data_IF_170003277790
#
_entry.id   IF_170003277790
#
_cell.length_a   1.000
_cell.length_b   1.000
_cell.length_c   1.000
_cell.angle_alpha   90.00
_cell.angle_beta   90.00
_cell.angle_gamma   90.00
#
_symmetry.space_group_name_H-M   'P 1'
#
loop_
_entity.id
_entity.type
_entity.pdbx_description
1 polymer ?
#
# COMPACT_ATOMS: atom_id res chain seq x y z
N UNK A 1 28.52 -64.44 30.64
CA UNK A 1 27.61 -63.73 29.99
C UNK A 1 27.32 -62.45 30.80
N UNK A 2 28.05 -61.66 31.00
CA UNK A 2 27.85 -60.38 32.03
C UNK A 2 28.86 -59.30 32.05
N UNK A 3 29.05 -58.91 30.54
CA UNK A 3 29.96 -57.41 30.71
C UNK A 3 29.87 -56.96 29.54
N UNK A 4 29.79 -57.43 28.43
CA UNK A 4 29.60 -56.41 27.18
C UNK A 4 28.35 -55.66 26.65
N UNK A 5 27.08 -56.38 27.07
CA UNK A 5 26.13 -55.90 27.52
C UNK A 5 25.49 -54.58 27.92
N UNK A 6 26.43 -54.92 28.97
CA UNK A 6 26.38 -53.67 29.83
C UNK A 6 27.07 -52.71 29.31
N UNK A 7 27.87 -52.35 28.42
CA UNK A 7 28.62 -51.31 27.87
C UNK A 7 27.87 -51.12 26.47
N UNK A 8 27.23 -51.51 25.88
CA UNK A 8 26.24 -51.48 24.43
C UNK A 8 25.22 -50.82 25.16
N UNK A 9 24.28 -51.10 26.44
CA UNK A 9 23.38 -50.53 26.85
C UNK A 9 22.90 -48.99 27.30
N UNK A 10 24.49 -48.58 28.17
CA UNK A 10 25.37 -47.18 28.19
C UNK A 10 25.57 -45.91 27.21
N UNK A 11 26.04 -46.84 26.14
CA UNK A 11 25.91 -45.77 25.13
C UNK A 11 25.19 -45.52 24.47
N UNK A 12 23.46 -46.45 24.19
CA UNK A 12 22.58 -45.84 23.83
C UNK A 12 21.67 -45.14 24.23
N UNK A 13 21.95 -44.95 25.98
CA UNK A 13 21.00 -44.10 26.89
C UNK A 13 21.69 -42.53 26.92
N UNK A 14 23.73 -42.73 26.22
CA UNK A 14 23.54 -41.40 26.26
C UNK A 14 23.53 -40.44 24.71
N UNK A 15 22.89 -41.40 24.03
CA UNK A 15 22.96 -40.55 22.49
C UNK A 15 21.42 -40.28 22.34
N UNK A 16 20.50 -40.48 23.34
CA UNK A 16 18.84 -40.82 23.93
C UNK A 16 18.54 -39.36 24.77
N UNK A 17 19.44 -38.88 25.15
CA UNK A 17 19.42 -37.64 25.86
C UNK A 17 20.15 -35.85 25.56
N UNK A 18 20.47 -35.97 24.18
CA UNK A 18 21.00 -34.66 23.63
C UNK A 18 19.09 -34.93 23.45
N UNK A 19 18.31 -33.88 24.34
CA UNK A 19 17.55 -32.89 23.73
C UNK A 19 18.10 -31.59 22.95
N UNK A 20 17.94 -31.69 21.92
CA UNK A 20 18.35 -31.08 20.81
C UNK A 20 17.04 -29.87 21.31
N UNK A 21 17.42 -28.65 21.83
CA UNK A 21 16.64 -27.37 21.99
C UNK A 21 17.30 -27.12 21.37
N UNK A 22 16.64 -27.40 19.77
CA UNK A 22 16.74 -26.63 18.61
C UNK A 22 15.49 -25.80 19.36
N UNK A 23 15.52 -24.48 19.52
CA UNK A 23 14.81 -23.42 19.40
C UNK A 23 15.18 -23.07 17.97
N UNK A 24 14.11 -22.92 17.14
CA UNK A 24 14.36 -22.47 15.87
C UNK A 24 14.68 -20.83 16.09
N UNK A 25 15.69 -20.57 15.00
CA UNK A 25 15.82 -19.25 15.11
C UNK A 25 14.53 -18.59 15.12
N UNK A 26 13.93 -17.80 15.95
CA UNK A 26 12.79 -17.47 16.44
C UNK A 26 13.25 -15.66 15.15
N UNK A 27 13.10 -16.02 13.88
CA UNK A 27 13.53 -15.27 12.59
C UNK A 27 12.79 -14.10 13.12
N UNK A 28 13.01 -12.80 13.57
CA UNK A 28 13.20 -11.69 14.05
C UNK A 28 12.64 -11.00 12.58
N UNK A 29 11.10 -10.67 12.85
CA UNK A 29 10.26 -10.56 11.66
C UNK A 29 10.77 -8.88 10.37
N UNK A 30 12.08 -9.22 10.29
CA UNK A 30 13.04 -8.43 9.21
C UNK A 30 13.23 -9.10 8.10
N UNK A 31 13.05 -9.05 7.26
CA UNK A 31 13.16 -8.93 6.01
C UNK A 31 12.80 -10.65 4.68
N UNK A 32 12.17 -9.60 4.17
CA UNK A 32 12.05 -10.76 2.58
C UNK A 32 10.93 -11.87 1.98
N UNK A 33 9.87 -11.20 1.71
CA UNK A 33 8.81 -11.95 0.89
C UNK A 33 7.47 -11.38 2.17
N UNK A 34 6.92 -11.08 1.29
CA UNK A 34 5.52 -10.15 2.03
C UNK A 34 4.69 -11.36 2.50
N UNK A 35 5.01 -12.69 2.48
CA UNK A 35 3.85 -13.98 2.66
C UNK A 35 4.24 -14.65 3.82
N UNK A 36 2.93 -14.40 4.48
CA UNK A 36 2.44 -15.46 5.73
C UNK A 36 2.64 -14.82 7.44
N UNK A 37 2.83 -12.89 6.94
CA UNK A 37 2.83 -12.75 8.72
C UNK A 37 1.53 -11.85 9.16
N UNK A 38 0.72 -12.70 10.05
CA UNK A 38 -1.09 -11.92 9.86
C UNK A 38 -1.24 -10.98 9.65
N UNK A 39 -0.48 -10.24 9.68
CA UNK A 39 -0.89 -8.60 10.27
C UNK A 39 -0.01 -7.42 9.59
N UNK A 40 0.54 -8.25 8.76
CA UNK A 40 1.41 -7.24 7.51
C UNK A 40 0.56 -6.70 6.48
N UNK A 41 0.09 -4.68 6.78
CA UNK A 41 -0.08 -4.15 5.80
C UNK A 41 0.88 -3.74 4.39
N UNK A 42 0.02 -4.04 3.31
CA UNK A 42 0.89 -3.46 2.29
C UNK A 42 0.13 -2.86 1.14
N UNK A 43 0.24 -2.61 -0.03
CA UNK A 43 -0.31 -1.93 -1.03
C UNK A 43 0.06 -2.83 -2.33
N UNK A 44 -0.87 -3.32 -2.81
CA UNK A 44 -0.06 -3.79 -4.53
C UNK A 44 -0.02 -2.59 -5.46
N UNK A 45 1.47 -2.15 -5.98
CA UNK A 45 1.48 -1.27 -7.11
C UNK A 45 1.33 -1.99 -8.55
N UNK A 46 1.33 -1.60 -9.22
CA UNK A 46 1.07 -1.90 -10.90
C UNK A 46 1.76 -0.61 -11.63
N UNK A 47 2.08 -0.63 -12.22
CA UNK A 47 2.80 0.15 -13.49
C UNK A 47 2.64 -0.10 -14.89
N UNK A 48 2.62 0.86 -15.92
CA UNK A 48 2.68 0.71 -17.16
C UNK A 48 3.80 1.98 -17.55
N UNK A 49 3.91 1.85 -19.02
CA UNK A 49 5.36 2.59 -19.81
C UNK A 49 4.89 3.96 -18.95
N UNK A 50 3.35 4.63 -18.83
CA UNK A 50 2.91 5.90 -18.82
C UNK A 50 2.70 6.27 -17.46
N UNK A 51 1.63 5.17 -16.52
CA UNK A 51 1.14 5.83 -15.16
C UNK A 51 1.51 4.85 -14.68
N UNK A 52 1.62 4.70 -13.01
CA UNK A 52 1.38 3.92 -11.83
C UNK A 52 0.05 4.02 -11.34
N UNK A 53 0.07 2.84 -10.69
CA UNK A 53 -1.06 3.16 -9.40
C UNK A 53 -1.16 1.69 -8.11
N UNK A 54 -1.33 2.27 -7.11
CA UNK A 54 -2.08 1.15 -6.25
C UNK A 54 -3.28 0.41 -6.45
N UNK A 55 -3.76 -0.32 -5.81
CA UNK A 55 -5.04 -1.08 -5.99
C UNK A 55 -5.89 -0.31 -4.57
N UNK A 56 -7.06 0.15 -4.64
CA UNK A 56 -7.43 0.94 -4.03
C UNK A 56 -8.91 0.42 -3.38
N UNK A 57 -9.26 -0.29 -2.58
CA UNK A 57 -10.59 -0.76 -2.42
C UNK A 57 -11.37 0.55 -1.46
N UNK A 58 -12.47 1.34 -2.49
CA UNK A 58 -12.99 2.41 -1.69
C UNK A 58 -14.29 1.99 -1.25
N UNK A 59 -15.13 2.80 -0.06
CA UNK A 59 -15.66 2.48 1.05
C UNK A 59 -17.58 2.38 0.19
N UNK A 60 -17.35 2.46 -1.28
CA UNK A 60 -18.52 2.30 -1.73
C UNK A 60 -18.23 0.75 -2.61
N UNK A 61 -17.44 0.13 -2.08
CA UNK A 61 -16.91 -1.15 -2.64
C UNK A 61 -16.59 -1.19 -4.62
N UNK A 62 -16.28 0.06 -5.07
CA UNK A 62 -15.64 0.29 -5.98
C UNK A 62 -14.37 0.05 -5.98
N UNK A 63 -13.75 -0.38 -7.33
CA UNK A 63 -12.24 -0.66 -6.95
C UNK A 63 -11.36 0.23 -7.92
N UNK A 64 -10.61 1.46 -7.48
CA UNK A 64 -9.86 2.27 -8.95
C UNK A 64 -8.12 2.31 -8.09
N UNK A 65 -7.47 2.78 -9.46
CA UNK A 65 -5.93 3.65 -8.89
C UNK A 65 -5.59 4.09 -8.02
N UNK A 66 -4.65 4.42 -7.13
CA UNK A 66 -4.24 5.72 -6.61
C UNK A 66 -3.02 5.85 -7.26
N UNK A 67 -2.51 7.05 -7.49
CA UNK A 67 -0.90 7.48 -7.62
C UNK A 67 0.05 7.19 -6.46
N UNK A 68 -0.48 7.22 -5.42
CA UNK A 68 0.16 7.32 -3.70
C UNK A 68 -0.61 6.23 -2.78
N UNK A 69 0.10 6.07 -1.89
CA UNK A 69 -0.31 4.76 -1.04
C UNK A 69 -1.64 5.71 -0.31
N UNK A 70 -2.80 5.59 -0.06
CA UNK A 70 -3.66 5.53 0.60
C UNK A 70 -4.16 5.11 1.57
N UNK A 71 -5.42 5.34 2.82
CA UNK A 71 -5.47 4.40 3.98
C UNK A 71 -6.73 3.31 2.92
N UNK A 72 -7.07 3.60 1.73
CA UNK A 72 -8.10 2.75 1.16
C UNK A 72 -7.09 1.91 0.01
N UNK A 73 -6.00 2.28 -0.40
CA UNK A 73 -5.32 0.72 -0.79
C UNK A 73 -4.65 0.00 0.18
N UNK A 74 -4.26 0.52 1.55
CA UNK A 74 -3.94 -0.85 1.89
C UNK A 74 -4.52 -1.96 2.40
N UNK A 75 -3.80 -3.03 2.02
CA UNK A 75 -4.54 -4.09 1.99
C UNK A 75 -3.79 -5.47 2.99
N UNK A 76 -5.04 -6.39 3.40
CA UNK A 76 -4.19 -7.63 3.73
C UNK A 76 -4.00 -8.57 2.88
N UNK A 77 -3.24 -9.62 2.65
CA UNK A 77 -3.14 -10.63 1.77
C UNK A 77 -3.43 -12.04 2.82
N UNK A 78 -4.39 -12.76 2.67
CA UNK A 78 -4.25 -14.43 3.48
C UNK A 78 -4.20 -15.10 2.59
N UNK A 79 -3.14 -16.21 3.09
CA UNK A 79 -2.83 -17.15 2.34
C UNK A 79 -4.61 -18.56 3.04
N UNK A 80 -4.95 -18.79 1.75
CA UNK A 80 -6.29 -19.69 1.90
C UNK A 80 -6.08 -21.13 1.76
N UNK A 81 -4.83 -21.21 0.72
CA UNK A 81 -4.31 -22.54 0.75
C UNK A 81 -3.76 -22.22 -0.27
N UNK A 82 -2.60 -23.78 -0.63
CA UNK A 82 -1.47 -23.54 -1.54
C UNK A 82 -1.47 -23.02 -2.60
N UNK A 83 -0.88 -21.31 -2.88
CA UNK A 83 -1.19 -20.70 -3.99
C UNK A 83 -2.11 -19.86 -4.44
N UNK A 84 -3.62 -20.05 -2.98
CA UNK A 84 -4.12 -19.34 -3.33
C UNK A 84 -4.68 -18.55 -1.78
N UNK A 85 -5.33 -17.13 -2.56
CA UNK A 85 -4.92 -16.23 -1.70
C UNK A 85 -6.60 -15.19 -1.52
N UNK A 86 -6.73 -14.40 -0.26
CA UNK A 86 -7.88 -13.54 -0.33
C UNK A 86 -6.92 -12.49 0.36
N UNK A 87 -7.58 -11.08 -0.54
CA UNK A 87 -6.91 -9.60 -0.04
C UNK A 87 -7.97 -9.15 -0.30
N UNK A 88 -8.05 -8.45 1.44
CA UNK A 88 -8.88 -7.68 2.29
C UNK A 88 -8.59 -6.04 2.03
N UNK A 89 -8.95 -5.48 1.99
CA UNK A 89 -8.66 -3.70 2.34
C UNK A 89 -9.52 -3.70 3.84
N UNK A 90 -8.15 -3.28 4.32
CA UNK A 90 -8.36 -2.97 5.62
C UNK A 90 -9.08 -1.20 6.49
N UNK A 91 -9.36 -0.37 5.36
CA UNK A 91 -10.31 0.71 5.91
C UNK A 91 -11.39 0.32 5.90
N UNK A 92 -11.90 -0.17 5.01
CA UNK A 92 -13.03 -0.76 4.45
C UNK A 92 -13.73 -2.13 4.92
N UNK A 93 -12.81 -3.12 5.29
CA UNK A 93 -13.03 -4.26 5.65
C UNK A 93 -13.82 -5.18 4.63
N UNK A 94 -13.45 -5.09 3.39
CA UNK A 94 -14.28 -5.57 2.51
C UNK A 94 -13.12 -6.34 1.63
N UNK A 95 -13.84 -7.93 1.21
CA UNK A 95 -12.95 -8.53 0.39
C UNK A 95 -12.85 -8.19 -0.49
N UNK A 96 -11.33 -8.39 -2.02
CA UNK A 96 -11.84 -8.09 -3.10
C UNK A 96 -12.41 -9.57 -4.04
N UNK A 97 -13.11 -9.53 -4.21
CA UNK A 97 -14.03 -10.01 -5.47
C UNK A 97 -13.68 -9.91 -6.43
N UNK A 98 -14.20 -10.84 -7.51
CA UNK A 98 -14.09 -10.62 -9.00
C UNK A 98 -15.71 -11.75 -9.71
N UNK A 99 -16.77 -10.81 -10.39
CA UNK A 99 -17.67 -11.44 -11.26
C UNK A 99 -16.97 -11.93 -12.34
N UNK A 100 -18.11 -13.04 -12.95
CA UNK A 100 -18.16 -13.70 -13.64
C UNK A 100 -17.54 -12.78 -15.64
N UNK A 101 -17.62 -11.95 -15.44
CA UNK A 101 -17.31 -10.69 -16.05
C UNK A 101 -15.70 -10.49 -16.15
N UNK A 102 -15.09 -10.68 -15.03
CA UNK A 102 -13.79 -10.66 -14.70
C UNK A 102 -13.61 -8.88 -14.16
N UNK A 103 -14.82 -8.16 -13.81
CA UNK A 103 -15.10 -7.24 -12.97
C UNK A 103 -14.49 -7.74 -11.58
N UNK A 104 -13.99 -6.47 -11.05
CA UNK A 104 -13.22 -6.42 -9.27
C UNK A 104 -14.25 -5.99 -9.14
N UNK A 105 -14.82 -6.23 -7.20
CA UNK A 105 -15.67 -5.20 -6.62
C UNK A 105 -15.06 -5.43 -5.05
N UNK A 106 -15.19 -4.47 -4.05
CA UNK A 106 -14.99 -4.62 -2.84
C UNK A 106 -16.47 -5.48 -2.22
N UNK A 107 -16.43 -6.36 -1.55
CA UNK A 107 -17.49 -6.85 -0.84
C UNK A 107 -17.47 -7.19 0.52
N UNK A 108 -18.55 -7.04 1.52
CA UNK A 108 -18.14 -7.46 2.80
C UNK A 108 -18.78 -9.04 3.04
N UNK A 109 -19.36 -9.76 2.27
CA UNK A 109 -20.05 -11.09 2.90
C UNK A 109 -18.84 -11.64 1.83
N UNK A 110 -17.79 -12.36 2.70
CA UNK A 110 -16.86 -13.57 1.73
C UNK A 110 -17.53 -14.56 0.87
N UNK A 111 -17.37 -14.59 0.17
CA UNK A 111 -17.60 -15.78 -1.27
C UNK A 111 -16.42 -16.74 -1.56
N UNK A 112 -16.14 -17.61 -0.96
CA UNK A 112 -14.99 -18.38 -1.73
C UNK A 112 -14.79 -18.45 -3.06
N UNK A 113 -15.93 -18.60 -4.04
CA UNK A 113 -16.03 -18.97 -5.77
C UNK A 113 -15.44 -17.68 -6.15
N UNK A 114 -15.39 -16.44 -5.28
CA UNK A 114 -15.39 -14.90 -6.11
C UNK A 114 -14.42 -14.15 -5.08
N UNK A 115 -14.00 -14.72 -4.37
CA UNK A 115 -13.20 -13.73 -3.32
C UNK A 115 -11.68 -14.45 -3.50
N UNK A 116 -11.59 -15.54 -3.28
CA UNK A 116 -10.46 -16.75 -3.83
C UNK A 116 -10.01 -16.31 -4.61
N UNK A 117 -8.09 -15.83 -4.86
CA UNK A 117 -7.24 -15.63 -5.94
C UNK A 117 -6.46 -16.71 -6.17
N UNK A 118 -5.97 -17.35 -7.36
CA UNK A 118 -4.26 -17.70 -7.34
C UNK A 118 -3.47 -16.82 -7.50
N UNK A 119 -2.66 -16.69 -6.88
CA UNK A 119 -1.11 -16.37 -6.84
C UNK A 119 -0.25 -16.96 -7.53
N UNK A 120 0.64 -16.13 -8.10
CA UNK A 120 1.82 -16.83 -9.03
C UNK A 120 2.72 -15.92 -9.53
N UNK A 121 3.65 -15.83 -8.95
CA UNK A 121 5.12 -14.98 -9.26
C UNK A 121 5.65 -15.44 -10.07
N UNK A 122 5.82 -14.29 -11.33
CA UNK A 122 6.21 -14.24 -12.88
C UNK A 122 7.88 -14.52 -12.98
N UNK A 123 8.58 -14.68 -13.67
CA UNK A 123 9.95 -14.48 -13.94
C UNK A 123 10.27 -13.13 -13.56
N UNK A 124 9.72 -12.27 -13.88
CA UNK A 124 10.39 -10.83 -13.57
C UNK A 124 9.94 -10.65 -12.47
N UNK A 125 9.96 -11.28 -11.47
CA UNK A 125 9.45 -11.25 -9.83
C UNK A 125 8.01 -9.77 -9.69
N UNK A 126 7.27 -10.08 -10.85
CA UNK A 126 6.30 -9.45 -10.16
C UNK A 126 4.79 -10.34 -9.74
N UNK A 127 3.91 -10.44 -9.24
CA UNK A 127 3.07 -11.12 -8.66
C UNK A 127 1.95 -10.73 -9.58
N UNK A 128 1.31 -11.92 -9.99
CA UNK A 128 0.00 -12.19 -10.85
C UNK A 128 -1.26 -12.65 -10.33
N UNK A 129 -2.25 -12.32 -10.16
CA UNK A 129 -3.54 -12.92 -9.59
C UNK A 129 -4.63 -13.28 -10.32
N UNK A 130 -5.58 -14.38 -10.39
CA UNK A 130 -6.62 -14.68 -11.25
C UNK A 130 -7.46 -15.44 -10.64
N UNK A 131 -8.73 -15.48 -10.81
CA UNK A 131 -9.58 -15.88 -10.51
C UNK A 131 -9.54 -17.52 -11.38
N UNK A 132 -9.61 -18.67 -9.83
CA UNK A 132 -9.54 -20.22 -10.28
C UNK A 132 -11.07 -20.50 -11.19
N UNK A 133 -12.16 -19.70 -10.76
CA UNK A 133 -13.63 -20.18 -11.22
C UNK A 133 -13.59 -19.52 -12.85
N UNK A 134 -13.20 -17.90 -12.48
CA UNK A 134 -13.38 -17.05 -14.02
C UNK A 134 -12.88 -17.28 -15.10
N UNK A 135 -11.11 -17.46 -14.24
CA UNK A 135 -9.99 -17.61 -15.55
C UNK A 135 -9.89 -16.22 -15.70
N UNK A 136 -10.10 -15.09 -15.45
CA UNK A 136 -9.58 -13.61 -15.41
C UNK A 136 -8.74 -13.29 -14.50
N UNK A 137 -7.72 -12.42 -15.12
CA UNK A 137 -6.43 -11.92 -14.59
C UNK A 137 -7.10 -10.56 -13.44
N UNK A 138 -6.84 -9.95 -12.53
CA UNK A 138 -7.29 -9.36 -11.61
C UNK A 138 -6.19 -7.97 -12.58
N UNK A 139 -6.93 -6.81 -13.15
CA UNK A 139 -6.46 -5.78 -13.96
C UNK A 139 -7.37 -4.53 -13.48
N UNK A 140 -6.04 -3.22 -12.99
CA UNK A 140 -7.35 -2.10 -13.00
C UNK A 140 -7.98 -1.37 -14.06
N UNK A 141 -7.34 -1.94 -15.37
CA UNK A 141 -8.17 -1.22 -16.47
C UNK A 141 -8.82 -2.51 -17.12
N UNK A 142 -9.54 -1.59 -18.43
CA UNK A 142 -10.44 -2.31 -19.35
C UNK A 142 -9.45 -2.57 -20.41
N UNK A 143 -9.77 -3.59 -21.88
CA UNK A 143 -10.81 -4.61 -21.30
C UNK A 143 -9.97 -5.70 -20.06
N UNK A 144 -10.76 -6.52 -19.57
CA UNK A 144 -10.96 -7.62 -18.88
C UNK A 144 -10.07 -8.84 -19.76
N UNK A 145 -8.67 -9.88 -19.39
CA UNK A 145 -8.59 -10.53 -20.12
C UNK A 145 -8.25 -11.67 -19.23
N UNK A 146 -8.28 -12.87 -20.12
CA UNK A 146 -8.65 -14.59 -19.34
C UNK A 146 -7.26 -14.55 -18.87
N UNK A 147 -6.69 -15.09 -17.99
CA UNK A 147 -5.27 -15.75 -17.87
C UNK A 147 -4.87 -17.04 -18.81
N UNK A 148 -3.99 -16.63 -19.23
CA UNK A 148 -2.78 -17.60 -20.41
C UNK A 148 -1.51 -17.73 -19.95
N UNK A 149 -0.95 -19.10 -19.67
CA UNK A 149 0.20 -19.49 -19.61
C UNK A 149 1.26 -19.23 -20.76
N UNK A 150 2.21 -18.15 -20.84
CA UNK A 150 3.43 -17.96 -21.66
C UNK A 150 2.56 -16.20 -22.75
N UNK A 151 1.45 -16.44 -22.20
CA UNK A 151 1.37 -15.16 -22.95
C UNK A 151 1.57 -13.45 -22.52
N UNK A 152 1.66 -12.79 -23.23
CA UNK A 152 1.96 -10.88 -22.35
C UNK A 152 0.53 -10.61 -21.98
N UNK A 153 0.85 -10.74 -20.28
CA UNK A 153 -0.15 -9.91 -19.60
C UNK A 153 -0.89 -8.26 -20.41
N UNK A 154 -1.88 -8.06 -19.77
CA UNK A 154 -2.44 -6.48 -20.11
C UNK A 154 -2.23 -5.84 -19.23
N UNK A 155 -1.77 -4.54 -19.34
CA UNK A 155 -1.83 -3.78 -18.63
C UNK A 155 -2.26 -3.76 -17.51
N UNK A 156 -1.48 -2.87 -15.93
CA UNK A 156 -1.98 -3.14 -14.59
C UNK A 156 -2.51 -4.67 -14.14
N UNK A 157 -1.97 -5.60 -14.50
CA UNK A 157 -2.14 -6.89 -13.83
C UNK A 157 -1.15 -7.07 -13.27
N UNK A 158 0.16 -7.37 -13.53
CA UNK A 158 1.35 -7.13 -12.85
C UNK A 158 1.15 -6.48 -11.60
N UNK A 159 1.59 -6.97 -10.32
CA UNK A 159 1.78 -6.06 -9.46
C UNK A 159 3.03 -6.45 -8.40
N UNK A 160 3.35 -5.77 -7.99
CA UNK A 160 4.62 -5.26 -7.00
C UNK A 160 3.63 -5.19 -5.74
N UNK A 161 4.00 -6.31 -4.42
CA UNK A 161 3.99 -5.83 -3.42
C UNK A 161 4.58 -4.87 -2.41
N UNK A 162 4.24 -3.91 -1.75
CA UNK A 162 4.67 -2.83 -1.54
C UNK A 162 4.48 -3.21 0.10
N UNK A 163 5.80 -2.26 1.04
CA UNK A 163 4.96 -2.18 2.01
C UNK A 163 4.68 -1.25 2.75
N UNK A 164 3.50 -0.99 3.68
CA UNK A 164 3.10 0.16 4.18
C UNK A 164 3.66 0.68 4.70
N UNK A 165 3.92 2.57 4.32
CA UNK A 165 4.65 3.32 4.78
C UNK A 165 3.45 4.34 5.66
N UNK A 166 2.65 4.19 5.76
CA UNK A 166 1.01 4.76 6.77
C UNK A 166 1.36 4.59 7.79
N UNK A 167 1.07 5.59 8.70
CA UNK A 167 0.92 4.90 10.33
C UNK A 167 -0.22 4.61 10.53
N UNK A 168 -0.21 3.84 11.58
CA UNK A 168 -1.75 2.90 12.21
C UNK A 168 -2.90 3.51 12.41
N UNK A 169 -1.98 4.92 12.74
CA UNK A 169 -3.12 6.48 13.91
C UNK A 169 -4.21 6.55 12.73
N UNK A 170 -3.51 6.72 11.54
CA UNK A 170 -4.19 7.86 10.28
C UNK A 170 -5.57 6.44 10.08
N UNK A 171 -5.81 5.04 10.33
CA UNK A 171 -6.79 4.22 9.88
C UNK A 171 -7.77 4.55 10.39
N UNK A 172 -7.52 4.73 12.10
CA UNK A 172 -8.81 4.70 12.79
C UNK A 172 -9.19 6.42 13.10
N UNK A 173 -8.93 7.59 11.97
CA UNK A 173 -9.01 8.75 11.71
C UNK A 173 -10.81 8.47 11.20
N UNK A 174 -11.63 9.20 12.05
CA UNK A 174 -12.85 9.89 11.37
C UNK A 174 -12.57 10.42 9.99
N UNK A 175 -13.27 9.79 9.21
CA UNK A 175 -13.79 10.76 8.00
C UNK A 175 -14.06 12.99 7.94
N UNK A 176 -13.08 13.42 7.42
CA UNK A 176 -13.68 15.04 7.61
C UNK A 176 -14.91 14.86 7.36
N UNK A 177 -16.07 15.05 8.25
CA UNK A 177 -17.18 15.68 7.39
C UNK A 177 -17.16 17.12 7.22
N UNK A 178 -17.29 17.01 6.08
CA UNK A 178 -17.52 18.53 5.49
C UNK A 178 -18.73 19.12 6.06
N UNK A 179 -19.34 19.78 7.04
CA UNK A 179 -20.58 19.88 7.39
C UNK A 179 -20.30 21.23 6.86
N UNK A 180 -21.39 21.25 5.85
CA UNK A 180 -21.92 23.09 5.27
C UNK A 180 -23.07 23.55 6.19
N UNK A 181 -22.43 24.51 7.29
CA UNK A 181 -23.67 24.85 7.66
C UNK A 181 -24.89 25.57 6.53
N UNK A 182 -25.70 24.68 7.27
CA UNK A 182 -26.90 25.15 6.68
C UNK A 182 -27.44 26.23 7.44
N UNK A 183 -26.86 27.07 7.19
CA UNK A 183 -27.13 28.38 7.51
C UNK A 183 -27.97 29.50 6.41
N UNK A 184 -29.27 29.95 6.71
CA UNK A 184 -29.37 30.82 5.87
C UNK A 184 -28.43 32.49 6.01
N UNK A 185 -27.15 31.92 5.39
CA UNK A 185 -26.39 33.49 5.68
C UNK A 185 -27.08 34.63 4.76
N UNK A 186 -28.43 35.29 5.04
CA UNK A 186 -28.18 36.75 4.38
C UNK A 186 -26.47 37.52 5.33
N UNK A 187 -26.25 37.81 4.04
CA UNK A 187 -24.62 38.59 4.21
C UNK A 187 -23.92 37.95 4.87
N UNK A 188 -22.62 37.71 4.47
CA UNK A 188 -21.15 37.46 5.10
C UNK A 188 -20.80 38.85 6.39
N UNK A 189 -21.51 39.59 5.94
CA UNK A 189 -20.81 40.80 6.85
C UNK A 189 -21.44 40.80 8.04
N UNK A 190 -23.02 40.00 8.44
CA UNK A 190 -23.39 39.76 9.69
C UNK A 190 -22.89 38.97 10.81
N UNK A 191 -21.50 38.34 10.42
CA UNK A 191 -20.50 37.72 11.22
C UNK A 191 -19.66 38.59 12.10
N UNK A 192 -19.31 40.08 11.59
CA UNK A 192 -18.82 40.88 11.95
C UNK A 192 -19.58 41.97 13.60
N UNK A 193 -20.80 41.61 13.17
CA UNK A 193 -21.97 42.73 14.08
C UNK A 193 -22.48 42.08 15.47
N UNK A 194 -22.19 40.89 14.97
CA UNK A 194 -22.27 40.01 16.94
C UNK A 194 -21.34 39.38 17.83
N UNK A 195 -20.59 40.16 17.99
CA UNK A 195 -19.62 39.51 19.19
C UNK A 195 -19.99 39.15 20.82
N UNK A 196 -21.59 39.65 20.97
CA UNK A 196 -22.03 39.70 22.10
C UNK A 196 -22.62 38.02 22.42
N UNK A 197 -22.09 37.11 22.20
CA UNK A 197 -22.28 36.04 22.62
C UNK A 197 -21.34 34.94 23.10
N UNK A 198 -20.19 34.87 23.25
CA UNK A 198 -18.71 34.09 23.62
C UNK A 198 -18.84 34.59 24.84
N UNK A 199 -19.26 34.01 26.06
CA UNK A 199 -18.84 33.53 27.26
C UNK A 199 -17.62 33.20 27.30
N UNK A 200 -16.46 33.81 27.60
CA UNK A 200 -15.11 33.76 27.78
C UNK A 200 -14.92 33.54 29.10
N UNK A 201 -15.87 32.89 29.91
CA UNK A 201 -15.36 32.86 31.21
C UNK A 201 -15.72 30.93 31.30
N UNK A 202 -16.05 30.17 30.43
CA UNK A 202 -15.92 28.75 30.10
C UNK A 202 -14.64 28.40 29.41
N UNK A 203 -13.99 27.80 29.88
CA UNK A 203 -12.14 27.32 29.57
C UNK A 203 -12.72 26.24 28.71
N UNK A 204 -13.42 25.99 27.71
CA UNK A 204 -13.42 24.62 26.86
C UNK A 204 -11.55 24.71 26.21
N UNK A 205 -11.62 23.71 26.70
CA UNK A 205 -10.13 22.67 25.94
C UNK A 205 -10.41 22.89 24.79
N UNK A 206 -8.92 23.82 24.48
CA UNK A 206 -9.16 23.95 23.06
C UNK A 206 -8.08 22.32 22.68
N UNK A 207 -8.66 21.36 21.79
CA UNK A 207 -8.22 20.10 21.52
C UNK A 207 -6.80 20.28 20.39
N UNK A 208 -6.31 21.58 19.79
CA UNK A 208 -5.61 21.84 19.13
C UNK A 208 -4.22 22.40 20.11
N UNK A 209 -4.17 22.45 21.37
CA UNK A 209 -3.19 22.57 22.28
C UNK A 209 -1.95 21.21 22.26
N UNK A 210 -2.25 20.23 22.10
CA UNK A 210 -1.53 19.17 21.90
C UNK A 210 -0.68 18.60 21.24
N UNK A 211 -0.60 19.38 19.81
CA UNK A 211 0.12 19.01 18.31
C UNK A 211 1.05 20.68 18.35
N UNK A 212 1.70 20.52 19.81
CA UNK A 212 2.97 21.29 19.26
C UNK A 212 4.05 20.80 20.69
N UNK A 213 4.95 20.56 20.14
CA UNK A 213 6.96 20.39 20.53
C UNK A 213 7.87 19.88 19.50
N UNK A 214 8.62 20.63 19.53
CA UNK A 214 9.49 21.94 19.36
C UNK A 214 9.94 22.26 17.80
N UNK A 215 10.02 23.18 17.19
CA UNK A 215 11.06 23.68 16.29
C UNK A 215 11.85 24.59 17.14
N UNK A 216 13.26 24.65 17.35
CA UNK A 216 13.99 25.25 18.21
C UNK A 216 13.92 26.78 17.91
N UNK A 217 13.52 27.97 17.88
CA UNK A 217 14.05 29.63 17.99
C UNK A 217 15.43 29.06 18.16
N UNK A 218 15.78 29.59 17.01
CA UNK A 218 17.64 30.42 17.30
C UNK A 218 17.51 31.22 15.66
N UNK A 219 18.25 32.25 16.84
CA UNK A 219 18.56 33.73 15.66
C UNK A 219 19.27 33.15 14.72
N UNK A 220 19.07 34.02 13.49
CA UNK A 220 19.91 33.77 12.36
C UNK A 220 20.81 35.40 11.99
N UNK A 221 21.45 36.12 11.94
CA UNK A 221 22.10 37.05 11.73
C UNK A 221 21.63 37.46 10.15
N UNK A 222 21.68 38.35 9.75
CA UNK A 222 21.78 38.80 8.35
C UNK A 222 23.16 39.26 8.11
N UNK A 223 23.55 38.11 7.05
CA UNK A 223 25.09 38.61 5.94
C UNK A 223 24.64 38.18 4.68
N UNK A 224 24.60 39.30 3.95
CA UNK A 224 25.09 39.58 2.52
C UNK A 224 25.74 38.54 2.17
N UNK A 225 26.05 37.47 1.09
CA UNK A 225 27.03 37.65 -0.05
C UNK A 225 26.47 37.09 -0.93
N UNK A 226 26.98 37.81 -1.96
CA UNK A 226 26.47 37.25 -3.98
C UNK A 226 27.63 35.52 -4.48
N UNK A 227 27.16 35.07 -4.81
CA UNK A 227 27.64 33.60 -5.74
C UNK A 227 27.26 33.56 -6.35
N UNK A 228 27.49 33.13 -7.95
CA UNK A 228 27.38 33.06 -9.23
C UNK A 228 26.09 32.51 -9.51
N UNK A 229 25.62 33.10 -11.16
CA UNK A 229 24.76 32.56 -11.99
C UNK A 229 25.37 31.35 -13.04
N UNK A 230 25.81 29.95 -12.55
CA UNK A 230 25.82 28.77 -13.57
C UNK A 230 25.01 29.29 -14.43
N UNK A 231 25.23 29.68 -15.59
CA UNK A 231 24.68 30.36 -16.84
C UNK A 231 24.95 28.89 -17.83
N UNK A 232 23.81 27.69 -17.97
CA UNK A 232 23.54 27.17 -19.34
C UNK A 232 22.00 26.65 -18.80
N UNK A 233 21.28 25.97 -19.58
CA UNK A 233 20.04 25.40 -19.73
C UNK A 233 18.83 25.88 -19.65
N UNK A 234 18.49 27.08 -20.24
CA UNK A 234 17.15 27.65 -20.09
C UNK A 234 16.70 27.12 -21.81
N UNK A 235 16.01 25.85 -21.97
CA UNK A 235 15.14 25.44 -22.68
C UNK A 235 13.93 26.68 -23.37
N UNK A 236 14.31 27.29 -24.01
CA UNK A 236 12.76 28.20 -24.52
C UNK A 236 11.85 27.34 -24.85
N UNK A 237 10.38 27.03 -24.64
CA UNK A 237 9.40 26.48 -24.69
C UNK A 237 8.83 26.54 -25.26
N UNK A 238 8.88 27.57 -26.48
CA UNK A 238 8.02 28.42 -27.58
C UNK A 238 8.65 27.84 -28.92
N UNK A 239 9.50 27.05 -28.73
CA UNK A 239 10.25 26.41 -30.28
C UNK A 239 9.64 25.12 -30.22
N UNK A 240 8.86 24.47 -31.42
CA UNK A 240 8.47 23.65 -31.15
C UNK A 240 9.58 22.37 -32.46
N UNK A 241 10.56 23.13 -33.18
CA UNK A 241 11.41 22.32 -34.27
C UNK A 241 12.89 21.21 -32.93
N UNK A 242 12.97 22.20 -31.99
CA UNK A 242 14.18 21.51 -31.06
C UNK A 242 13.98 20.41 -29.63
N UNK A 243 12.24 20.65 -29.79
CA UNK A 243 11.96 19.70 -29.07
C UNK A 243 12.11 17.85 -29.74
N UNK A 244 11.57 18.00 -31.23
CA UNK A 244 12.60 16.75 -31.75
C UNK A 244 13.60 16.37 -32.12
N UNK A 245 14.52 17.18 -31.91
CA UNK A 245 16.12 16.86 -31.90
C UNK A 245 16.38 15.85 -30.70
N UNK A 246 15.69 16.41 -29.31
CA UNK A 246 15.71 15.78 -28.28
C UNK A 246 15.52 14.35 -28.51
N UNK A 247 14.31 14.04 -29.19
CA UNK A 247 13.90 12.87 -28.79
C UNK A 247 15.00 11.54 -30.20
N UNK A 248 15.34 12.07 -30.72
CA UNK A 248 16.28 11.32 -31.96
C UNK A 248 17.11 10.73 -31.26
N UNK A 249 18.43 11.34 -30.04
CA UNK A 249 19.39 11.33 -29.65
C UNK A 249 19.29 10.45 -27.99
N UNK A 250 18.04 10.10 -28.02
CA UNK A 250 17.55 8.56 -27.11
C UNK A 250 17.76 7.00 -27.42
N UNK A 251 17.42 7.49 -28.90
CA UNK A 251 17.29 5.93 -29.84
C UNK A 251 18.35 5.37 -29.65
N UNK A 252 19.33 5.98 -30.17
CA UNK A 252 20.79 5.50 -30.36
C UNK A 252 21.96 5.03 -29.84
N UNK A 253 21.54 4.53 -28.19
CA UNK A 253 22.25 4.00 -27.69
C UNK A 253 22.06 2.83 -27.16
N UNK A 254 21.67 2.01 -28.00
CA UNK A 254 22.24 0.40 -27.62
C UNK A 254 23.75 -0.07 -27.54
#
# INVERSE_FOLDING_TARGET
MTKQQTRLGLVLTVLASIKVISAFPNSSPIISGGWGVPDRLMHLYTASDWNSFHLQINHDGSIDGTPTQTIYSAIMIKSESAGHVVITGVKTNRYLCMDKSGNIFGYHDFNHDDCVFKHETLENNFDVYHSPKHNFVISLKEPKHHFRLGMDLPPYSQFLSLENEIPITRFNAPEPEMRIPEGNFADPSDIIKNPRNWDFSQSIHNPFQDVWLPFPSGSLPIIRASLPIIHNNVINTDDPEEIVKMKRYRYFKR
#
